data_IF_018238896537
#
_entry.id   IF_018238896537
#
_cell.length_a   1.000
_cell.length_b   1.000
_cell.length_c   1.000
_cell.angle_alpha   90.00
_cell.angle_beta   90.00
_cell.angle_gamma   90.00
#
_symmetry.space_group_name_H-M   'P 1'
#
loop_
_entity.id
_entity.type
_entity.pdbx_description
1 polymer ?
#
# COMPACT_ATOMS: atom_id res chain seq x y z
N UNK A 1 3.60 -66.27 -8.10
CA UNK A 1 3.43 -64.84 -8.74
C UNK A 1 3.57 -63.66 -7.61
N UNK A 2 4.17 -63.05 -7.56
CA UNK A 2 5.14 -61.54 -6.43
C UNK A 2 3.18 -60.53 -6.46
N UNK A 3 3.38 -59.73 -5.68
CA UNK A 3 2.35 -59.00 -5.65
C UNK A 3 3.52 -57.86 -5.40
N UNK A 4 3.21 -56.91 -6.58
CA UNK A 4 4.10 -55.49 -7.01
C UNK A 4 3.13 -54.22 -6.21
N UNK A 5 3.33 -54.25 -4.87
CA UNK A 5 3.28 -53.16 -4.58
C UNK A 5 3.45 -51.79 -5.51
N UNK A 6 2.79 -50.77 -5.68
CA UNK A 6 3.53 -49.33 -6.64
C UNK A 6 2.79 -48.49 -5.44
N UNK A 7 3.47 -48.30 -4.58
CA UNK A 7 2.97 -47.38 -3.88
C UNK A 7 4.16 -45.76 -4.23
N UNK A 8 3.35 -44.78 -4.62
CA UNK A 8 3.91 -43.39 -5.03
C UNK A 8 3.11 -42.87 -5.23
N UNK A 9 2.07 -42.04 -4.66
CA UNK A 9 1.16 -41.20 -5.10
C UNK A 9 1.70 -39.88 -5.70
N UNK A 10 2.16 -39.38 -6.86
CA UNK A 10 2.94 -38.45 -7.22
C UNK A 10 2.23 -37.12 -6.45
N UNK A 11 3.42 -37.18 -5.76
CA UNK A 11 3.27 -35.63 -5.56
C UNK A 11 2.52 -34.81 -6.00
N UNK A 12 1.01 -34.53 -5.10
CA UNK A 12 0.79 -33.61 -4.66
C UNK A 12 1.31 -32.32 -3.97
N UNK A 13 1.64 -31.36 -4.83
CA UNK A 13 1.26 -29.89 -4.41
C UNK A 13 2.43 -29.59 -3.55
N UNK A 14 3.68 -29.08 -3.81
CA UNK A 14 4.07 -27.91 -2.94
C UNK A 14 4.57 -26.85 -3.63
N UNK A 15 3.26 -25.94 -3.46
CA UNK A 15 3.86 -24.32 -3.70
C UNK A 15 3.21 -23.79 -2.17
N UNK A 16 4.12 -24.34 -1.35
CA UNK A 16 4.05 -23.57 -0.04
C UNK A 16 4.66 -21.92 0.68
N UNK A 17 5.76 -22.14 -0.32
CA UNK A 17 6.51 -21.25 -0.34
C UNK A 17 6.67 -19.87 -0.94
N UNK A 18 6.05 -19.97 -2.29
CA UNK A 18 5.42 -18.74 -3.16
C UNK A 18 4.56 -17.82 -2.37
N UNK A 19 3.23 -18.43 -1.51
CA UNK A 19 2.32 -18.19 -0.75
C UNK A 19 2.93 -17.65 0.81
N UNK A 20 4.42 -17.77 1.26
CA UNK A 20 4.74 -17.04 2.49
C UNK A 20 5.24 -15.71 2.10
N UNK A 21 6.17 -15.62 0.93
CA UNK A 21 7.08 -14.68 0.65
C UNK A 21 5.59 -13.36 0.54
N UNK A 22 4.43 -14.01 -0.79
CA UNK A 22 3.74 -12.75 -0.92
C UNK A 22 2.80 -12.89 0.34
N UNK A 23 2.65 -13.53 1.38
CA UNK A 23 1.80 -12.65 2.48
C UNK A 23 2.46 -11.90 3.43
N UNK A 24 3.93 -11.75 3.67
CA UNK A 24 5.15 -11.18 4.27
C UNK A 24 4.85 -9.74 3.72
N UNK A 25 4.85 -9.61 1.71
CA UNK A 25 5.18 -8.18 1.44
C UNK A 25 3.73 -7.88 1.48
N UNK A 26 2.17 -8.45 1.58
CA UNK A 26 0.74 -7.63 2.32
C UNK A 26 1.41 -7.41 3.55
N UNK A 27 1.51 -8.68 4.51
CA UNK A 27 1.91 -7.84 5.69
C UNK A 27 2.33 -6.59 6.18
N UNK A 28 3.92 -6.31 5.42
CA UNK A 28 4.59 -5.32 5.49
C UNK A 28 3.56 -4.08 4.52
N UNK A 29 3.08 -4.36 3.16
CA UNK A 29 2.26 -3.23 2.90
C UNK A 29 1.20 -2.59 3.83
N UNK A 30 0.66 -3.79 4.34
CA UNK A 30 -0.60 -3.27 5.68
C UNK A 30 -0.12 -2.62 6.98
N UNK A 31 1.54 -2.99 7.12
CA UNK A 31 1.95 -2.27 8.22
C UNK A 31 2.44 -0.92 7.60
N UNK A 32 2.93 -0.56 6.37
CA UNK A 32 3.01 0.82 5.78
C UNK A 32 1.88 1.78 5.72
N UNK A 33 0.68 0.97 5.38
CA UNK A 33 -0.41 1.92 5.25
C UNK A 33 -1.09 2.38 6.44
N UNK A 34 -1.31 1.34 7.52
CA UNK A 34 -1.46 1.60 8.83
C UNK A 34 -0.45 2.46 9.51
N UNK A 35 0.79 2.65 9.10
CA UNK A 35 1.55 3.83 9.60
C UNK A 35 0.93 5.10 8.71
N UNK A 36 1.02 5.12 7.88
CA UNK A 36 0.01 6.42 7.39
C UNK A 36 -0.83 6.71 7.78
N UNK A 37 -1.67 6.13 7.76
CA UNK A 37 -3.55 6.14 8.49
C UNK A 37 -2.78 6.69 9.59
N UNK A 38 -1.86 6.10 10.79
CA UNK A 38 -1.78 6.70 12.09
C UNK A 38 -1.09 8.23 11.99
N UNK A 39 -0.09 8.29 10.95
CA UNK A 39 0.46 9.61 10.82
C UNK A 39 -0.86 10.85 10.22
N UNK A 40 -1.49 10.60 9.15
CA UNK A 40 -2.26 10.91 8.90
C UNK A 40 -3.44 11.90 9.68
N UNK A 41 -3.69 10.83 11.13
CA UNK A 41 -4.42 11.05 12.10
C UNK A 41 -3.83 11.34 12.68
N UNK A 42 -2.48 11.59 13.52
CA UNK A 42 -1.68 12.85 14.07
C UNK A 42 -1.89 14.08 13.63
N UNK A 43 -1.48 14.07 12.01
CA UNK A 43 -1.40 15.30 11.41
C UNK A 43 -2.76 16.31 11.51
N UNK A 44 -4.02 15.27 11.31
CA UNK A 44 -5.12 15.94 11.27
C UNK A 44 -5.54 16.30 12.62
N UNK A 45 -4.72 15.93 13.68
CA UNK A 45 -4.76 16.52 15.18
C UNK A 45 -3.86 17.52 14.96
N UNK A 46 -3.17 17.92 14.63
CA UNK A 46 -2.07 18.96 14.83
C UNK A 46 -2.67 19.89 14.36
N UNK A 47 -3.09 19.95 12.92
CA UNK A 47 -4.20 21.05 12.19
C UNK A 47 -5.18 21.55 12.69
N UNK A 48 -6.02 20.19 13.68
CA UNK A 48 -7.08 20.97 13.93
C UNK A 48 -6.78 21.56 15.42
N UNK A 49 -5.57 21.88 16.17
CA UNK A 49 -5.01 22.47 17.36
C UNK A 49 -4.53 24.37 16.70
N UNK A 50 -3.99 23.87 15.43
CA UNK A 50 -3.42 24.97 14.86
C UNK A 50 -4.43 26.29 13.95
N UNK A 51 -4.99 25.60 13.01
CA UNK A 51 -6.02 26.03 12.13
C UNK A 51 -7.79 25.79 12.70
N UNK A 52 -7.90 25.47 13.72
CA UNK A 52 -9.37 24.94 14.01
C UNK A 52 -9.72 23.65 13.16
N UNK A 53 -9.22 23.26 12.67
CA UNK A 53 -9.92 21.67 11.72
C UNK A 53 -9.01 20.72 10.91
N UNK A 54 -9.33 19.54 11.41
CA UNK A 54 -8.87 18.38 10.61
C UNK A 54 -8.45 18.32 9.21
N UNK A 55 -7.35 18.49 9.04
CA UNK A 55 -7.22 18.32 7.54
C UNK A 55 -6.04 17.41 7.58
N UNK A 56 -5.92 16.63 6.16
CA UNK A 56 -4.68 15.81 5.70
C UNK A 56 -4.05 16.60 4.91
N UNK A 57 -2.80 16.18 4.93
CA UNK A 57 -1.58 17.12 3.68
C UNK A 57 -1.59 16.68 2.52
N UNK A 58 -1.54 17.40 1.19
CA UNK A 58 -1.62 17.08 -0.26
C UNK A 58 -0.87 15.71 -0.25
N UNK A 59 0.59 15.52 0.51
CA UNK A 59 1.13 14.08 -0.07
C UNK A 59 0.61 13.15 1.35
N UNK A 60 0.25 12.24 1.72
CA UNK A 60 0.15 11.17 2.86
C UNK A 60 1.59 10.93 3.32
N UNK A 61 2.49 10.79 2.47
CA UNK A 61 4.13 10.48 3.20
C UNK A 61 4.39 11.64 4.00
N UNK A 62 3.98 12.80 3.90
CA UNK A 62 4.64 13.94 4.94
C UNK A 62 4.30 13.69 6.10
N UNK A 63 3.16 13.22 6.36
CA UNK A 63 2.74 12.97 7.74
C UNK A 63 3.32 12.14 8.41
N UNK A 64 4.18 11.51 7.79
CA UNK A 64 5.22 10.52 8.41
C UNK A 64 6.57 10.92 8.63
N UNK A 65 6.90 10.68 9.95
CA UNK A 65 8.28 11.27 10.62
C UNK A 65 9.26 10.22 10.03
N UNK A 66 8.70 9.16 9.36
CA UNK A 66 10.31 8.47 8.71
C UNK A 66 9.35 7.98 7.55
N UNK A 67 9.50 7.77 6.24
CA UNK A 67 9.62 7.46 4.84
C UNK A 67 9.63 6.14 4.93
N UNK A 68 8.15 5.24 3.92
CA UNK A 68 9.06 4.06 4.19
C UNK A 68 10.29 3.40 3.33
N UNK A 69 10.94 2.58 3.00
CA UNK A 69 12.00 2.30 2.65
C UNK A 69 11.24 2.03 1.40
N UNK A 70 12.52 2.56 0.04
CA UNK A 70 11.64 2.53 -1.14
C UNK A 70 10.81 3.84 -1.46
N UNK A 71 10.73 4.65 -0.78
CA UNK A 71 9.92 5.79 -0.96
C UNK A 71 10.56 6.91 -2.15
N UNK A 72 9.82 6.91 -3.37
CA UNK A 72 10.77 7.72 -3.99
C UNK A 72 9.52 9.13 -4.37
N UNK A 73 10.09 9.74 -4.84
CA UNK A 73 9.12 11.12 -5.06
C UNK A 73 8.89 11.47 -6.41
N UNK A 74 9.05 10.63 -7.08
CA UNK A 74 8.46 10.01 -8.51
C UNK A 74 7.10 10.60 -8.53
N UNK A 75 6.80 10.83 -9.78
CA UNK A 75 5.35 11.62 -10.23
C UNK A 75 4.77 10.46 -10.75
N UNK A 76 5.29 9.17 -10.92
CA UNK A 76 4.79 8.27 -11.71
C UNK A 76 4.33 6.78 -10.58
N UNK A 77 3.45 5.89 -11.59
CA UNK A 77 3.18 4.61 -10.56
C UNK A 77 4.68 3.97 -10.32
N UNK A 78 5.07 3.23 -9.34
CA UNK A 78 6.17 2.99 -8.96
C UNK A 78 6.36 1.71 -10.14
N UNK A 79 7.61 1.68 -10.59
CA UNK A 79 8.10 1.00 -11.28
C UNK A 79 9.55 0.02 -11.22
N UNK A 80 9.82 0.11 -9.71
CA UNK A 80 11.50 -0.34 -9.38
C UNK A 80 10.36 -1.57 -8.28
N UNK A 81 11.42 -2.58 -8.10
CA UNK A 81 10.83 -3.63 -7.09
C UNK A 81 10.66 -2.97 -5.41
N UNK A 82 9.94 -2.84 -4.73
CA UNK A 82 9.97 -2.52 -3.45
C UNK A 82 9.58 -0.93 -3.16
N UNK A 83 9.45 -0.33 -3.96
CA UNK A 83 9.50 1.19 -4.39
C UNK A 83 8.03 1.71 -4.37
N UNK A 84 8.01 3.19 -3.33
CA UNK A 84 7.04 3.51 -2.75
C UNK A 84 6.87 4.96 -3.45
N UNK A 85 5.41 5.01 -4.12
CA UNK A 85 5.06 6.69 -5.17
C UNK A 85 4.02 7.24 -4.52
N UNK A 86 3.91 8.22 -4.31
CA UNK A 86 2.34 8.76 -4.68
C UNK A 86 2.06 9.91 -5.56
N UNK A 87 1.44 9.54 -6.44
CA UNK A 87 0.60 9.84 -8.12
C UNK A 87 -0.28 10.03 -7.86
N UNK A 88 -0.68 11.53 -8.54
CA UNK A 88 -2.13 11.38 -9.15
C UNK A 88 -3.15 11.65 -7.95
N UNK A 89 -3.18 11.47 -6.45
CA UNK A 89 -4.00 11.10 -5.38
C UNK A 89 -3.61 9.64 -4.92
N UNK A 90 -3.26 8.90 -5.40
CA UNK A 90 -2.74 7.22 -5.21
C UNK A 90 -1.56 7.33 -4.37
N UNK A 91 -1.34 6.20 -3.95
CA UNK A 91 -0.25 5.78 -3.07
C UNK A 91 0.04 4.02 -4.27
N UNK A 92 0.93 4.38 -5.14
CA UNK A 92 1.48 3.06 -5.57
C UNK A 92 2.76 2.20 -5.01
N UNK A 93 2.77 0.83 -4.81
CA UNK A 93 3.44 0.30 -4.75
C UNK A 93 4.18 -1.09 -5.42
N UNK A 94 5.56 -1.15 -5.63
CA UNK A 94 5.84 -2.37 -6.59
C UNK A 94 6.11 -3.88 -5.55
N UNK A 95 5.68 -4.49 -5.76
CA UNK A 95 6.67 -6.15 -5.05
C UNK A 95 8.02 -6.41 -5.93
N UNK A 96 8.35 -7.39 -4.90
CA UNK A 96 9.78 -7.92 -5.81
C UNK A 96 9.37 -8.74 -7.17
N UNK A 97 8.01 -9.35 -7.05
CA UNK A 97 7.28 -10.08 -8.01
C UNK A 97 6.64 -9.51 -9.46
N UNK A 98 7.06 -8.40 -9.38
CA UNK A 98 6.88 -7.21 -10.31
C UNK A 98 5.17 -6.62 -10.39
N UNK A 99 4.25 -7.19 -9.35
CA UNK A 99 2.59 -7.03 -8.88
C UNK A 99 3.38 -5.92 -8.17
N UNK A 100 1.86 -5.08 -9.03
CA UNK A 100 1.54 -3.20 -8.49
C UNK A 100 0.42 -3.30 -7.61
N UNK A 101 0.35 -2.32 -6.49
CA UNK A 101 -0.62 -2.10 -5.73
C UNK A 101 -1.03 -0.53 -5.45
N UNK A 102 -2.16 -0.13 -5.18
CA UNK A 102 -2.45 1.31 -5.25
C UNK A 102 -3.32 1.30 -4.31
N UNK A 103 -3.26 2.50 -3.43
CA UNK A 103 -4.46 2.89 -2.29
C UNK A 103 -5.06 4.48 -2.83
N UNK A 104 -5.85 4.38 -3.01
CA UNK A 104 -7.24 5.82 -3.03
C UNK A 104 -6.47 6.90 -2.33
N UNK A 105 -6.31 8.14 -2.22
CA UNK A 105 -5.81 9.02 -1.21
C UNK A 105 -6.62 10.25 -1.70
N UNK A 106 -7.29 10.69 -1.09
CA UNK A 106 -8.34 12.06 -1.12
C UNK A 106 -7.88 12.86 0.27
N UNK A 107 -7.14 13.94 -0.18
CA UNK A 107 -6.94 14.20 1.39
C UNK A 107 -8.20 15.36 2.14
N UNK A 108 -9.23 15.55 0.96
CA UNK A 108 -10.42 16.05 1.33
C UNK A 108 -10.61 17.57 0.99
N UNK A 109 -11.26 18.39 2.08
CA UNK A 109 -11.14 19.78 1.60
C UNK A 109 -9.88 20.40 2.44
N UNK A 110 -8.82 21.02 1.76
CA UNK A 110 -8.00 21.94 2.27
C UNK A 110 -8.48 23.38 2.43
N UNK A 111 -8.72 23.83 3.64
CA UNK A 111 -9.25 25.62 3.85
C UNK A 111 -10.54 25.75 3.83
N UNK A 112 -11.13 24.50 3.06
CA UNK A 112 -12.93 25.33 2.77
C UNK A 112 -13.81 25.79 3.50
N UNK A 113 -15.30 26.43 2.88
CA UNK A 113 -16.03 26.45 3.88
C UNK A 113 -16.91 25.40 4.64
N UNK A 114 -18.16 25.62 4.70
CA UNK A 114 -19.14 24.70 5.65
C UNK A 114 -18.96 23.30 5.10
N UNK A 115 -18.50 23.46 3.99
CA UNK A 115 -18.70 21.47 3.56
C UNK A 115 -17.39 20.79 3.27
N UNK A 116 -16.32 21.23 4.34
CA UNK A 116 -14.93 20.71 4.86
C UNK A 116 -15.36 19.37 5.08
N UNK A 117 -14.35 18.54 4.44
CA UNK A 117 -14.40 17.20 4.54
C UNK A 117 -13.28 16.74 4.65
N UNK A 118 -13.16 15.76 6.17
CA UNK A 118 -11.78 14.85 6.34
C UNK A 118 -11.52 13.93 5.00
N UNK A 119 -9.96 13.15 4.55
CA UNK A 119 -9.60 13.17 3.61
C UNK A 119 -10.42 11.31 3.59
N UNK A 120 -9.80 10.57 2.83
CA UNK A 120 -10.39 9.07 2.83
C UNK A 120 -8.88 8.50 2.02
N UNK A 121 -8.71 7.24 2.97
CA UNK A 121 -7.43 6.42 2.23
C UNK A 121 -8.67 5.27 1.80
N UNK A 122 -8.37 5.05 0.48
CA UNK A 122 -8.64 3.53 0.19
C UNK A 122 -8.26 2.21 0.22
N UNK A 123 -9.03 1.37 -0.08
CA UNK A 123 -8.00 -0.18 0.23
C UNK A 123 -7.27 -0.25 -0.48
N UNK A 124 -6.17 -1.53 -0.39
CA UNK A 124 -5.55 -1.41 -1.56
C UNK A 124 -6.08 -2.40 -2.98
N UNK A 125 -5.98 -2.12 -4.05
CA UNK A 125 -6.63 -2.13 -5.18
C UNK A 125 -5.15 -2.68 -5.80
N UNK A 126 -4.74 -4.34 -7.10
CA UNK A 126 -4.28 -4.44 -7.63
C UNK A 126 -4.07 -3.75 -9.01
N UNK A 127 -2.97 -3.22 -9.69
CA UNK A 127 -2.92 -2.49 -10.68
C UNK A 127 -2.88 -3.41 -11.72
N UNK A 128 -3.85 -3.83 -12.53
CA UNK A 128 -3.25 -5.06 -13.40
C UNK A 128 -2.38 -3.91 -14.41
N UNK A 129 -1.46 -5.09 -14.61
CA UNK A 129 -0.47 -4.54 -15.85
C UNK A 129 -1.01 -4.39 -17.10
N UNK A 130 -0.75 -2.71 -17.56
CA UNK A 130 -1.30 -3.33 -19.01
C UNK A 130 0.05 -3.72 -19.93
N UNK A 131 -0.24 -5.29 -20.27
CA UNK A 131 0.20 -5.52 -21.22
C UNK A 131 0.97 -4.79 -22.56
N UNK A 132 1.67 -4.10 -22.98
CA UNK A 132 2.03 -4.21 -23.95
C UNK A 132 2.99 -5.20 -24.69
#
# INVERSE_FOLDING_TARGET
IVMVILGIMAAVAVPRYLDSISNAEKSAEDAVISSVRSGLTQFANNSLYESGRAEWPTNPFEALSEKPAGYSTDVTDADTDGEWTFSSGRITHQRADNSRFEWSYEPGTQGGGDDAKIGTLGNRTAIAQQQQ
#
